data_IF_532512449363
#
_entry.id   IF_532512449363
#
_cell.length_a   1.000
_cell.length_b   1.000
_cell.length_c   1.000
_cell.angle_alpha   90.00
_cell.angle_beta   90.00
_cell.angle_gamma   90.00
#
_symmetry.space_group_name_H-M   'P 1'
#
loop_
_entity.id
_entity.type
_entity.pdbx_description
1 polymer ?
#
# COMPACT_ATOMS: atom_id res chain seq x y z
N UNK A 1 -6.11 -8.75 -2.99
CA UNK A 1 -6.30 -9.62 -3.33
C UNK A 1 -4.81 -10.15 -2.17
N UNK A 2 -4.91 -11.49 -1.78
CA UNK A 2 -4.25 -12.08 -0.58
C UNK A 2 -3.24 -13.10 -0.85
N UNK A 3 -2.97 -14.20 -2.24
CA UNK A 3 -2.49 -14.90 -2.70
C UNK A 3 -2.15 -14.22 -4.29
N UNK A 4 -1.11 -15.11 -4.63
CA UNK A 4 -0.78 -15.41 -6.07
C UNK A 4 -1.65 -15.61 -6.61
N UNK A 5 -2.68 -16.48 -6.88
CA UNK A 5 -3.82 -16.89 -7.73
C UNK A 5 -4.70 -15.65 -8.11
N UNK A 6 -5.53 -15.46 -6.66
CA UNK A 6 -6.14 -13.83 -7.44
C UNK A 6 -5.44 -13.08 -7.89
N UNK A 7 -4.36 -12.51 -7.45
CA UNK A 7 -3.62 -11.59 -8.15
C UNK A 7 -2.92 -11.77 -10.00
N UNK A 8 -3.02 -12.85 -9.89
CA UNK A 8 -2.98 -13.30 -11.39
C UNK A 8 -4.28 -13.56 -12.56
N UNK A 9 -5.30 -13.90 -11.48
CA UNK A 9 -6.66 -13.91 -12.29
C UNK A 9 -7.39 -12.14 -12.21
N UNK A 10 -6.62 -11.48 -11.23
CA UNK A 10 -7.27 -9.72 -11.24
C UNK A 10 -6.88 -9.63 -12.45
N UNK A 11 -5.30 -9.70 -12.57
CA UNK A 11 -4.58 -8.87 -13.64
C UNK A 11 -5.11 -9.42 -15.10
N UNK A 12 -5.15 -10.83 -15.52
CA UNK A 12 -6.00 -11.28 -16.81
C UNK A 12 -7.20 -10.65 -17.11
N UNK A 13 -8.32 -10.68 -16.35
CA UNK A 13 -9.40 -10.08 -16.31
C UNK A 13 -9.18 -8.13 -16.40
N UNK A 14 -8.33 -7.44 -16.47
CA UNK A 14 -7.97 -6.22 -16.90
C UNK A 14 -8.03 -5.41 -16.20
N UNK A 15 -7.97 -5.36 -14.14
CA UNK A 15 -8.33 -5.02 -13.19
C UNK A 15 -6.90 -3.35 -13.38
N UNK A 16 -7.30 -2.34 -13.62
CA UNK A 16 -6.81 -1.15 -13.49
C UNK A 16 -5.65 -0.56 -12.39
N UNK A 17 -6.46 -1.63 -11.38
CA UNK A 17 -5.56 -1.26 -9.81
C UNK A 17 -5.62 -2.69 -9.10
N UNK A 18 -5.01 -3.42 -8.69
CA UNK A 18 -4.61 -4.24 -7.62
C UNK A 18 -4.34 -4.20 -6.35
N UNK A 19 -4.96 -4.58 -5.34
CA UNK A 19 -4.54 -3.95 -4.14
C UNK A 19 -4.44 -5.08 -3.51
N UNK A 20 -2.80 -5.48 -3.12
CA UNK A 20 -2.27 -6.63 -1.86
C UNK A 20 -2.77 -6.53 -0.39
N UNK A 21 -3.31 -7.22 -0.10
CA UNK A 21 -3.53 -6.71 1.27
C UNK A 21 -2.61 -8.05 2.26
N UNK A 22 -2.36 -7.11 3.57
CA UNK A 22 -1.64 -7.68 4.76
C UNK A 22 -0.10 -8.57 4.03
N UNK A 23 0.14 -8.49 2.72
CA UNK A 23 1.29 -8.95 2.51
C UNK A 23 2.53 -8.55 3.03
N UNK A 24 3.44 -9.32 3.49
CA UNK A 24 5.20 -9.05 3.68
C UNK A 24 6.27 -7.96 2.85
N UNK A 25 6.49 -7.64 2.76
CA UNK A 25 7.39 -6.68 1.63
C UNK A 25 7.92 -7.63 0.76
N UNK A 26 8.86 -9.17 1.17
CA UNK A 26 8.96 -9.61 0.15
C UNK A 26 8.07 -10.58 -0.89
N UNK A 27 6.84 -10.36 -0.28
CA UNK A 27 5.64 -11.64 -0.60
C UNK A 27 4.72 -10.27 -2.04
N UNK A 28 4.96 -9.24 -1.38
CA UNK A 28 4.94 -8.04 -1.91
C UNK A 28 5.67 -7.69 -3.57
N UNK A 29 6.71 -7.56 -3.04
CA UNK A 29 7.86 -8.30 -4.37
C UNK A 29 7.46 -8.64 -5.39
N UNK A 30 7.34 -10.44 -5.16
CA UNK A 30 7.11 -11.21 -5.73
C UNK A 30 5.76 -11.09 -6.40
N UNK A 31 4.24 -10.99 -6.16
CA UNK A 31 3.09 -10.54 -6.21
C UNK A 31 3.34 -9.05 -7.53
N UNK A 32 3.55 -7.75 -7.38
CA UNK A 32 4.20 -6.86 -7.93
C UNK A 32 4.92 -7.44 -9.38
N UNK A 33 6.15 -8.13 -9.24
CA UNK A 33 6.57 -8.74 -10.35
C UNK A 33 6.32 -9.52 -11.45
N UNK A 34 4.89 -10.17 -10.38
CA UNK A 34 3.98 -11.39 -11.38
C UNK A 34 2.94 -10.23 -12.11
N UNK A 35 2.49 -9.42 -11.47
CA UNK A 35 1.75 -8.60 -12.22
C UNK A 35 1.83 -7.67 -13.10
N UNK A 36 3.30 -6.80 -12.82
CA UNK A 36 3.90 -6.41 -13.86
C UNK A 36 4.44 -7.38 -15.17
N UNK A 37 4.38 -8.11 -14.83
CA UNK A 37 5.08 -9.37 -16.14
C UNK A 37 3.67 -9.82 -16.92
N UNK A 38 2.29 -9.81 -16.40
CA UNK A 38 0.99 -9.82 -17.29
C UNK A 38 0.59 -8.42 -18.08
N UNK A 39 0.52 -7.29 -17.26
CA UNK A 39 0.37 -5.86 -17.57
C UNK A 39 1.17 -5.20 -16.52
N UNK A 40 1.83 -4.22 -17.01
CA UNK A 40 2.79 -3.24 -16.67
C UNK A 40 2.07 -2.13 -16.82
N UNK A 41 0.89 -1.87 -17.17
CA UNK A 41 0.24 -0.71 -16.68
C UNK A 41 -0.72 -1.06 -15.78
N UNK A 42 -0.90 -2.35 -15.13
CA UNK A 42 -1.84 -2.11 -13.43
C UNK A 42 -1.44 -1.66 -12.48
N UNK A 43 -1.42 -0.62 -11.83
CA UNK A 43 -1.38 -0.25 -10.99
C UNK A 43 -1.72 -1.07 -9.44
N UNK A 44 -0.36 -1.32 -8.79
CA UNK A 44 -0.23 -1.74 -7.63
C UNK A 44 -0.57 -1.43 -6.09
N UNK A 45 -1.47 -1.40 -5.18
CA UNK A 45 -1.33 -0.59 -4.16
C UNK A 45 -0.89 -1.69 -2.72
N UNK A 46 -0.25 -1.96 -1.87
CA UNK A 46 -0.38 -1.97 -0.92
C UNK A 46 -1.04 -1.47 0.24
N UNK A 47 -1.40 -2.32 0.82
CA UNK A 47 -2.30 -2.11 2.08
C UNK A 47 -2.09 -3.31 3.44
N UNK A 48 -2.66 -2.36 4.65
CA UNK A 48 -2.52 -3.49 5.88
C UNK A 48 -1.28 -3.57 6.51
N UNK A 49 -1.21 -3.12 7.95
CA UNK A 49 -0.25 -3.52 8.41
C UNK A 49 1.37 -2.49 8.27
N UNK A 50 0.69 -1.68 7.27
CA UNK A 50 2.14 -0.63 6.83
C UNK A 50 1.90 0.73 8.24
N UNK A 51 3.12 0.97 8.50
CA UNK A 51 3.74 2.14 9.40
C UNK A 51 4.67 3.37 9.02
N UNK A 52 4.81 4.33 9.50
CA UNK A 52 6.43 5.55 9.05
C UNK A 52 7.37 4.46 9.55
N UNK A 53 7.47 3.24 10.03
CA UNK A 53 8.86 2.81 10.44
C UNK A 53 9.30 1.59 9.30
N UNK A 54 8.24 0.87 8.36
CA UNK A 54 8.49 0.28 7.47
C UNK A 54 7.95 0.41 6.33
N UNK A 55 7.26 1.64 5.84
CA UNK A 55 7.03 2.03 4.82
C UNK A 55 8.03 1.86 3.28
N UNK A 56 9.08 2.36 3.64
CA UNK A 56 10.09 2.52 2.88
C UNK A 56 10.35 0.98 2.60
N UNK A 57 10.20 -0.06 3.28
CA UNK A 57 10.67 -1.41 2.62
C UNK A 57 9.27 -1.40 1.62
N UNK A 58 8.24 -1.68 1.06
CA UNK A 58 7.22 -1.51 0.33
C UNK A 58 7.86 -0.65 -0.78
N UNK A 59 8.67 0.57 -1.15
CA UNK A 59 8.32 1.48 -1.93
C UNK A 59 9.19 1.34 -3.02
N UNK A 60 9.51 0.20 -3.31
CA UNK A 60 10.04 -0.47 -4.55
C UNK A 60 9.08 -1.95 -5.30
N UNK A 61 8.32 -1.97 -4.58
CA UNK A 61 7.28 -3.01 -5.04
C UNK A 61 5.78 -2.73 -5.09
N UNK A 62 5.49 -1.30 -5.11
CA UNK A 62 4.04 -0.90 -4.77
C UNK A 62 4.22 0.93 -5.62
N UNK A 63 3.24 1.10 -6.77
CA UNK A 63 3.14 2.27 -7.20
C UNK A 63 2.12 3.37 -6.48
N UNK A 64 1.64 2.71 -5.07
CA UNK A 64 0.69 3.31 -4.04
C UNK A 64 0.78 2.20 -2.79
N UNK A 65 0.76 3.39 -1.53
CA UNK A 65 0.82 2.38 -0.48
C UNK A 65 -0.01 3.16 0.22
N UNK A 66 -1.23 2.51 0.80
CA UNK A 66 -2.19 3.05 1.73
C UNK A 66 -1.86 2.83 3.41
N UNK A 67 -2.07 3.61 4.16
CA UNK A 67 -1.42 3.51 5.62
C UNK A 67 -2.46 3.90 6.48
N UNK A 68 -3.11 3.20 7.25
CA UNK A 68 -4.15 3.43 8.34
C UNK A 68 -3.87 4.23 9.16
N UNK A 69 -2.61 4.03 9.82
CA UNK A 69 -2.02 4.94 11.14
C UNK A 69 -1.68 6.08 10.74
N UNK A 70 -1.98 6.79 9.05
CA UNK A 70 -2.16 8.65 8.73
C UNK A 70 -3.50 9.26 9.68
N UNK A 71 -5.06 8.20 10.00
CA UNK A 71 -6.00 8.34 10.27
C UNK A 71 -6.39 8.27 11.23
N UNK A 72 -6.27 6.84 11.88
CA UNK A 72 -6.64 6.22 12.99
C UNK A 72 -6.19 6.65 14.36
N UNK A 73 -4.43 6.48 14.20
CA UNK A 73 -3.51 6.36 14.66
C UNK A 73 -2.80 7.91 15.36
N UNK A 74 -3.37 9.00 14.90
CA UNK A 74 -2.67 10.70 14.68
C UNK A 74 -2.50 11.23 15.42
N UNK A 75 -1.28 11.73 15.66
CA UNK A 75 -1.30 12.87 17.33
C UNK A 75 -1.29 14.21 16.56
N UNK A 76 -2.84 14.65 17.51
CA UNK A 76 -2.88 16.02 17.21
C UNK A 76 -1.79 17.24 17.09
N UNK A 77 -1.96 17.83 16.28
CA UNK A 77 -0.98 19.17 16.65
C UNK A 77 -1.28 20.03 17.41
N UNK A 78 -0.90 20.07 18.93
CA UNK A 78 -1.10 21.05 19.88
C UNK A 78 -1.58 22.23 19.55
N UNK A 79 -2.51 23.33 20.03
CA UNK A 79 -2.95 24.09 19.54
C UNK A 79 -3.10 24.93 20.94
N UNK A 80 -2.81 26.06 21.10
CA UNK A 80 -3.26 27.02 21.95
C UNK A 80 -3.33 28.68 21.80
N UNK A 81 -4.52 29.29 22.28
CA UNK A 81 -4.46 30.69 22.46
C UNK A 81 -4.44 31.67 23.45
N UNK A 82 -3.43 32.62 23.29
CA UNK A 82 -2.56 33.50 24.56
C UNK A 82 -3.61 34.69 23.73
N UNK A 83 -4.01 35.48 24.73
CA UNK A 83 -5.09 36.73 24.71
C UNK A 83 -4.19 37.86 25.84
N UNK A 84 -3.72 38.61 24.83
CA UNK A 84 -3.34 40.14 26.27
C UNK A 84 -3.96 40.76 25.83
N UNK A 85 -4.07 41.85 26.69
CA UNK A 85 -4.62 42.41 27.27
C UNK A 85 -5.07 43.79 26.43
#
# INVERSE_FOLDING_TARGET
VENAHDAEVAAKCGADIIMLDNRTPEEAKELYSLIKSIDPNIMVEVSGRVTMDNVSDYATCADRISMGCITHSVKAIHFSLSMDE
#
